data_IF_797580406717
#
_entry.id   IF_797580406717
#
_cell.length_a   1.000
_cell.length_b   1.000
_cell.length_c   1.000
_cell.angle_alpha   90.00
_cell.angle_beta   90.00
_cell.angle_gamma   90.00
#
_symmetry.space_group_name_H-M   'P 1'
#
loop_
_entity.id
_entity.type
_entity.pdbx_description
1 polymer ?
#
# COMPACT_ATOMS: atom_id res chain seq x y z
N UNK A 1 -20.88 -64.39 18.19
CA UNK A 1 -21.92 -64.17 19.29
C UNK A 1 -22.42 -63.07 18.79
N UNK A 2 -23.45 -62.50 18.03
CA UNK A 2 -24.61 -61.93 18.00
C UNK A 2 -24.29 -60.47 17.94
N UNK A 3 -24.57 -59.59 16.12
CA UNK A 3 -24.96 -58.31 15.60
C UNK A 3 -25.92 -58.19 16.20
N UNK A 4 -26.04 -57.10 16.14
CA UNK A 4 -27.53 -56.08 15.72
C UNK A 4 -27.30 -55.05 15.20
N UNK A 5 -27.81 -54.86 14.36
CA UNK A 5 -28.02 -54.14 13.15
C UNK A 5 -28.95 -53.07 13.59
N UNK A 6 -29.13 -51.62 13.17
CA UNK A 6 -30.36 -50.88 14.00
C UNK A 6 -29.74 -49.61 12.78
N UNK A 7 -31.25 -50.06 11.66
CA UNK A 7 -31.62 -49.04 10.26
C UNK A 7 -32.11 -48.05 10.68
N UNK A 8 -31.80 -46.75 10.41
CA UNK A 8 -32.08 -44.95 10.38
C UNK A 8 -33.04 -45.12 9.49
N UNK A 9 -34.26 -44.71 9.52
CA UNK A 9 -35.11 -44.66 8.11
C UNK A 9 -34.70 -42.81 7.62
N UNK A 10 -34.58 -43.11 6.30
CA UNK A 10 -34.74 -41.64 5.86
C UNK A 10 -36.43 -41.52 5.12
N UNK A 11 -36.41 -39.92 5.76
CA UNK A 11 -38.31 -39.94 5.40
C UNK A 11 -38.07 -38.64 4.40
N UNK A 12 -38.50 -39.22 2.82
CA UNK A 12 -38.29 -38.52 1.83
C UNK A 12 -39.84 -37.22 1.52
N UNK A 13 -39.78 -36.58 1.57
CA UNK A 13 -40.69 -35.07 1.62
C UNK A 13 -40.44 -34.52 0.38
N UNK A 14 -41.64 -34.87 0.01
CA UNK A 14 -42.12 -34.71 -1.56
C UNK A 14 -43.14 -33.35 -1.58
N UNK A 15 -42.63 -32.70 -2.45
CA UNK A 15 -43.72 -31.23 -2.58
C UNK A 15 -44.00 -31.36 -3.63
N UNK A 16 -45.37 -31.58 -3.64
CA UNK A 16 -45.78 -31.08 -5.10
C UNK A 16 -46.11 -29.76 -5.23
N UNK A 17 -45.44 -29.46 -6.43
CA UNK A 17 -46.08 -28.30 -7.23
C UNK A 17 -47.49 -27.90 -7.39
N UNK A 18 -48.37 -26.71 -6.91
CA UNK A 18 -49.56 -26.21 -7.58
C UNK A 18 -49.64 -25.04 -8.35
N UNK A 19 -49.89 -25.16 -9.56
CA UNK A 19 -49.80 -24.35 -10.78
C UNK A 19 -51.06 -23.09 -10.14
N UNK A 20 -50.60 -21.75 -9.35
CA UNK A 20 -51.63 -21.15 -9.50
C UNK A 20 -51.57 -19.82 -10.50
N UNK A 21 -52.12 -19.69 -11.66
CA UNK A 21 -52.65 -18.26 -12.50
C UNK A 21 -53.65 -17.89 -11.65
N UNK A 22 -52.38 -15.88 -11.30
CA UNK A 22 -53.26 -14.85 -11.17
C UNK A 22 -53.18 -14.32 -11.77
N UNK A 23 -53.82 -13.72 -12.76
CA UNK A 23 -53.99 -11.91 -13.08
C UNK A 23 -54.35 -11.24 -12.21
N UNK A 24 -53.42 -9.75 -12.35
CA UNK A 24 -53.57 -8.63 -12.08
C UNK A 24 -53.52 -8.03 -12.83
N UNK A 25 -55.47 -6.86 -12.46
CA UNK A 25 -55.85 -6.00 -13.30
C UNK A 25 -54.88 -4.78 -13.11
N UNK A 26 -54.89 -3.60 -14.24
CA UNK A 26 -54.80 -2.54 -14.41
C UNK A 26 -54.76 -1.86 -13.56
N UNK A 27 -54.68 -1.17 -12.45
CA UNK A 27 -55.32 0.42 -11.74
C UNK A 27 -54.46 1.38 -13.07
N UNK A 28 -55.24 2.05 -13.33
CA UNK A 28 -54.92 3.50 -14.09
C UNK A 28 -54.82 4.47 -12.63
N UNK A 29 -54.23 5.32 -12.22
CA UNK A 29 -53.72 6.76 -12.60
C UNK A 29 -52.74 7.85 -11.15
N UNK A 30 -52.44 9.14 -12.37
CA UNK A 30 -51.85 9.61 -11.26
C UNK A 30 -50.62 10.29 -11.73
N UNK A 31 -50.34 11.03 -11.94
CA UNK A 31 -48.98 12.01 -12.93
C UNK A 31 -48.16 11.91 -11.76
N UNK A 32 -47.03 11.75 -12.15
CA UNK A 32 -45.88 12.41 -11.59
C UNK A 32 -44.62 12.82 -12.60
N UNK A 33 -44.37 13.73 -12.72
CA UNK A 33 -43.40 14.41 -13.58
C UNK A 33 -41.66 13.82 -13.85
N UNK A 34 -41.68 13.33 -14.89
CA UNK A 34 -40.60 12.21 -15.35
C UNK A 34 -39.10 13.24 -15.00
N UNK A 35 -38.24 12.92 -14.35
CA UNK A 35 -37.32 13.39 -14.31
C UNK A 35 -36.49 12.78 -15.31
N UNK A 36 -35.94 14.01 -15.80
CA UNK A 36 -34.67 13.95 -17.36
C UNK A 36 -34.14 12.75 -16.63
N UNK A 37 -33.24 12.01 -17.87
CA UNK A 37 -31.80 11.55 -17.76
C UNK A 37 -31.05 12.50 -17.29
N UNK A 38 -29.91 12.38 -16.62
CA UNK A 38 -29.13 13.36 -16.19
C UNK A 38 -27.47 12.87 -17.74
N UNK A 39 -27.46 13.67 -18.55
CA UNK A 39 -26.25 13.82 -19.46
C UNK A 39 -25.24 14.12 -18.77
N UNK A 40 -24.51 12.70 -18.78
CA UNK A 40 -22.96 12.78 -18.04
C UNK A 40 -22.31 13.77 -19.06
N UNK A 41 -22.58 15.24 -19.52
CA UNK A 41 -21.56 16.37 -20.24
C UNK A 41 -20.22 15.34 -19.80
N UNK A 42 -19.68 15.10 -21.25
CA UNK A 42 -17.58 15.29 -21.03
C UNK A 42 -17.48 16.19 -20.15
N UNK A 43 -16.01 15.90 -19.50
CA UNK A 43 -15.18 16.75 -19.00
C UNK A 43 -14.90 18.21 -20.48
N UNK A 44 -14.36 19.41 -19.74
CA UNK A 44 -14.41 20.48 -20.89
C UNK A 44 -13.17 20.24 -21.71
N UNK A 45 -12.87 20.32 -23.14
CA UNK A 45 -11.64 19.77 -23.66
C UNK A 45 -9.98 20.66 -23.12
N UNK A 46 -9.53 21.21 -22.06
CA UNK A 46 -8.90 22.49 -21.62
C UNK A 46 -7.93 21.62 -20.60
N UNK A 47 -8.18 20.18 -20.31
CA UNK A 47 -7.14 19.18 -19.50
C UNK A 47 -6.27 18.69 -20.33
N UNK A 48 -6.47 18.46 -21.80
CA UNK A 48 -5.27 17.56 -22.66
C UNK A 48 -3.95 18.18 -22.77
N UNK A 49 -3.78 19.19 -22.07
CA UNK A 49 -2.67 19.91 -21.94
C UNK A 49 -1.13 19.27 -21.28
N UNK A 50 -0.59 18.56 -21.82
CA UNK A 50 0.95 18.57 -21.60
C UNK A 50 1.24 17.19 -20.24
N UNK A 51 0.34 15.69 -20.54
CA UNK A 51 0.90 14.94 -19.85
C UNK A 51 1.72 14.42 -21.01
N UNK A 52 2.71 14.99 -21.30
CA UNK A 52 4.24 14.42 -21.98
C UNK A 52 4.42 13.41 -20.67
N UNK A 53 4.21 11.99 -20.92
CA UNK A 53 5.15 10.70 -20.59
C UNK A 53 6.54 11.11 -20.73
N UNK A 54 7.40 12.08 -20.70
CA UNK A 54 8.99 11.90 -20.55
C UNK A 54 9.56 10.58 -20.28
N UNK A 55 9.57 8.99 -21.39
CA UNK A 55 10.24 8.62 -21.44
C UNK A 55 11.34 9.07 -21.04
N UNK A 56 11.72 9.43 -20.00
CA UNK A 56 13.24 9.91 -19.64
C UNK A 56 13.92 8.82 -20.16
N UNK A 57 14.74 8.90 -21.56
CA UNK A 57 15.74 8.29 -21.86
C UNK A 57 16.50 8.53 -20.67
N UNK A 58 16.67 7.22 -19.77
CA UNK A 58 17.80 6.69 -18.57
C UNK A 58 19.42 7.02 -19.23
N UNK A 59 19.61 8.10 -19.89
CA UNK A 59 20.77 7.62 -20.55
C UNK A 59 21.62 6.88 -19.04
N UNK A 60 22.26 5.81 -19.37
CA UNK A 60 22.85 4.80 -18.66
C UNK A 60 24.43 5.87 -18.11
N UNK A 61 23.93 7.06 -17.50
CA UNK A 61 25.19 7.66 -16.20
C UNK A 61 25.22 6.20 -14.88
N UNK A 62 26.03 5.71 -14.76
CA UNK A 62 26.06 4.55 -13.80
C UNK A 62 25.87 5.68 -12.41
N UNK A 63 24.58 5.05 -11.72
CA UNK A 63 24.47 5.85 -10.20
C UNK A 63 25.77 5.95 -9.82
N UNK A 64 26.77 6.72 -9.01
CA UNK A 64 27.75 7.17 -8.34
C UNK A 64 27.46 6.17 -6.96
N UNK A 65 28.89 5.39 -7.27
CA UNK A 65 29.15 4.47 -6.21
C UNK A 65 28.97 4.91 -4.76
N UNK A 66 28.57 3.89 -3.79
CA UNK A 66 28.03 4.41 -2.68
C UNK A 66 29.18 5.12 -2.05
N UNK A 67 29.60 6.46 -1.52
CA UNK A 67 30.75 7.31 -0.84
C UNK A 67 30.32 6.23 0.43
N UNK A 68 31.54 5.99 1.13
CA UNK A 68 31.22 5.07 2.23
C UNK A 68 30.63 6.18 3.26
N UNK A 69 30.10 6.14 4.00
CA UNK A 69 29.60 7.16 5.28
C UNK A 69 30.71 7.55 5.82
N UNK A 70 30.32 8.59 6.19
CA UNK A 70 31.32 9.34 7.10
C UNK A 70 31.55 8.62 8.50
N UNK A 71 32.79 9.01 9.17
CA UNK A 71 32.47 7.76 10.78
C UNK A 71 31.83 9.11 11.13
N UNK A 72 30.85 8.19 11.87
CA UNK A 72 29.98 8.41 13.26
C UNK A 72 28.51 9.13 12.29
N UNK A 73 28.31 8.54 11.46
CA UNK A 73 26.83 9.18 10.58
C UNK A 73 25.76 8.20 11.31
N UNK A 74 25.08 8.64 11.82
CA UNK A 74 23.58 8.16 12.90
C UNK A 74 22.91 7.55 12.03
N UNK A 75 23.21 7.59 10.54
CA UNK A 75 21.90 6.16 9.94
C UNK A 75 23.07 5.08 9.34
N UNK A 76 24.18 5.29 9.22
CA UNK A 76 25.03 3.96 9.15
C UNK A 76 25.19 3.13 10.46
N UNK A 77 25.35 3.65 11.45
CA UNK A 77 25.76 3.46 12.64
C UNK A 77 24.24 2.43 13.54
N UNK A 78 23.01 3.40 13.14
CA UNK A 78 21.46 2.56 13.38
C UNK A 78 21.48 1.15 12.41
N UNK A 79 21.96 1.14 11.07
CA UNK A 79 21.57 -0.11 9.76
C UNK A 79 22.38 -1.03 10.18
N UNK A 80 24.00 -1.07 10.91
CA UNK A 80 24.47 -1.65 11.16
C UNK A 80 24.52 -2.66 12.52
N UNK A 81 23.66 -1.59 13.37
CA UNK A 81 23.37 -2.55 14.56
C UNK A 81 22.39 -3.12 14.47
N UNK A 82 21.33 -2.51 13.65
CA UNK A 82 20.31 -3.40 13.18
C UNK A 82 20.44 -4.67 12.64
N UNK A 83 21.18 -4.61 11.35
CA UNK A 83 21.70 -5.95 10.97
C UNK A 83 22.51 -6.72 11.62
N UNK A 84 23.40 -6.13 12.08
CA UNK A 84 24.16 -7.71 13.21
C UNK A 84 23.23 -8.08 14.56
N UNK A 85 22.34 -7.32 15.10
CA UNK A 85 20.99 -7.61 16.18
C UNK A 85 20.39 -8.84 15.53
N UNK A 86 20.33 -8.67 14.50
CA UNK A 86 19.64 -9.80 13.67
C UNK A 86 19.87 -10.98 12.47
N UNK A 87 21.09 -10.40 12.22
CA UNK A 87 21.38 -11.43 11.07
C UNK A 87 21.84 -12.91 11.05
N UNK A 88 21.42 -13.60 12.81
CA UNK A 88 21.38 -14.69 12.76
C UNK A 88 20.01 -15.07 13.23
N UNK A 89 18.77 -14.58 13.43
CA UNK A 89 17.98 -14.88 13.48
C UNK A 89 16.87 -15.81 12.77
N UNK A 90 16.57 -16.78 12.91
CA UNK A 90 16.48 -18.13 12.36
C UNK A 90 14.65 -18.18 12.17
N UNK A 91 14.08 -17.54 12.75
CA UNK A 91 12.54 -17.50 13.43
C UNK A 91 12.00 -17.48 11.51
N UNK A 92 10.88 -17.94 11.88
CA UNK A 92 9.69 -18.02 10.97
C UNK A 92 10.08 -19.02 9.60
N UNK A 93 9.27 -19.47 8.30
CA UNK A 93 9.50 -19.56 7.55
C UNK A 93 9.29 -19.32 6.15
N UNK A 94 9.61 -19.62 4.93
CA UNK A 94 9.07 -19.32 3.84
C UNK A 94 7.85 -19.34 2.90
N UNK A 95 7.39 -18.86 2.39
CA UNK A 95 6.20 -18.92 1.40
C UNK A 95 5.92 -20.15 1.23
N UNK A 96 5.67 -21.10 1.78
CA UNK A 96 5.59 -23.06 1.15
C UNK A 96 4.53 -22.77 0.30
N UNK A 97 3.34 -22.25 -0.23
CA UNK A 97 2.35 -22.47 -1.21
C UNK A 97 2.38 -21.81 -2.46
N UNK A 98 3.71 -20.70 -2.62
CA UNK A 98 4.65 -20.81 -3.76
C UNK A 98 6.23 -21.35 -3.94
N UNK A 99 5.30 -22.61 -4.50
CA UNK A 99 6.92 -23.77 -4.42
C UNK A 99 8.63 -23.15 -4.86
N UNK A 100 8.44 -21.61 -6.05
CA UNK A 100 9.44 -21.40 -5.94
C UNK A 100 10.05 -20.22 -4.73
N UNK A 101 9.26 -19.58 -4.19
CA UNK A 101 9.91 -19.02 -2.90
C UNK A 101 9.55 -19.92 -1.83
N UNK A 102 9.39 -21.20 -1.15
CA UNK A 102 9.87 -21.99 -0.65
C UNK A 102 11.41 -22.65 -0.43
N UNK A 103 11.74 -22.21 -2.03
CA UNK A 103 13.61 -23.06 -2.23
C UNK A 103 14.48 -22.00 -2.42
N UNK A 104 14.08 -20.90 -1.65
CA UNK A 104 15.07 -19.42 -1.38
C UNK A 104 15.50 -19.58 -0.31
N UNK A 105 17.09 -19.05 -0.53
CA UNK A 105 17.67 -19.12 0.70
C UNK A 105 17.54 -18.50 1.96
N UNK A 106 17.06 -19.46 3.36
CA UNK A 106 16.26 -18.43 3.92
C UNK A 106 17.26 -17.76 4.97
N UNK A 107 18.56 -17.79 4.72
CA UNK A 107 19.53 -16.67 5.29
C UNK A 107 19.46 -15.03 4.52
N UNK A 108 19.35 -15.47 3.52
CA UNK A 108 19.70 -14.01 2.60
C UNK A 108 18.65 -12.65 3.57
N UNK A 109 19.72 -11.89 3.95
CA UNK A 109 19.63 -10.48 4.48
C UNK A 109 19.68 -9.64 4.20
N UNK A 110 19.04 -8.06 3.46
CA UNK A 110 19.26 -7.29 3.28
C UNK A 110 18.51 -5.90 3.78
N UNK A 111 19.30 -4.86 4.26
CA UNK A 111 18.75 -3.81 4.64
C UNK A 111 19.07 -2.40 4.24
N UNK A 112 18.37 -1.81 3.79
CA UNK A 112 18.87 -0.32 3.38
C UNK A 112 17.93 0.57 3.34
N UNK A 113 18.42 1.93 3.82
CA UNK A 113 18.18 3.42 4.22
C UNK A 113 18.17 4.20 2.55
N UNK A 114 17.33 5.05 2.35
CA UNK A 114 17.58 5.71 1.24
C UNK A 114 16.75 7.00 2.19
N UNK A 115 17.50 8.50 1.88
CA UNK A 115 16.74 9.53 2.78
C UNK A 115 16.15 10.34 1.27
N UNK A 116 14.99 11.66 1.48
CA UNK A 116 14.39 11.88 0.38
C UNK A 116 15.50 13.10 0.06
N UNK A 117 16.88 13.58 0.28
CA UNK A 117 17.94 13.71 -0.17
C UNK A 117 18.74 13.18 -1.25
N UNK A 118 18.13 11.66 -1.21
CA UNK A 118 19.07 10.04 -2.62
C UNK A 118 20.01 10.25 -1.80
N UNK A 119 20.60 10.23 -0.60
CA UNK A 119 21.73 9.30 0.26
C UNK A 119 21.37 7.81 0.31
N UNK A 120 22.03 6.65 0.25
CA UNK A 120 22.23 5.45 0.09
C UNK A 120 22.68 4.52 1.18
N UNK A 121 21.84 4.25 2.42
CA UNK A 121 23.00 3.37 3.37
C UNK A 121 22.29 1.67 2.97
N UNK A 122 23.35 1.01 2.66
CA UNK A 122 23.21 -0.41 2.18
C UNK A 122 23.58 -1.53 3.01
N UNK A 123 22.96 -2.82 3.63
CA UNK A 123 24.39 -3.78 4.48
C UNK A 123 23.47 -5.06 3.93
N UNK A 124 24.10 -6.20 4.13
CA UNK A 124 23.73 -7.85 3.38
C UNK A 124 23.33 -8.01 1.86
N UNK A 125 22.48 -8.78 1.99
CA UNK A 125 21.75 -8.99 0.66
C UNK A 125 20.94 -8.08 0.07
N UNK A 126 21.57 -6.91 0.29
CA UNK A 126 20.81 -5.27 -0.14
C UNK A 126 20.90 -5.24 -2.03
N UNK A 127 20.70 -5.87 -2.52
CA UNK A 127 20.89 -6.32 -4.28
C UNK A 127 20.58 -7.14 -4.58
N UNK A 128 20.12 -8.56 -3.85
CA UNK A 128 19.63 -9.42 -4.23
C UNK A 128 18.54 -9.25 -4.52
N UNK A 129 18.26 -9.99 -5.75
CA UNK A 129 17.04 -9.79 -6.03
C UNK A 129 15.96 -10.71 -5.92
N UNK A 130 14.75 -10.13 -5.56
CA UNK A 130 13.74 -11.24 -5.52
C UNK A 130 12.53 -10.48 -5.75
N UNK A 131 11.38 -11.70 -5.75
CA UNK A 131 9.83 -11.29 -6.68
C UNK A 131 9.23 -10.12 -5.61
N UNK A 132 8.68 -9.18 -6.08
CA UNK A 132 8.46 -7.81 -5.00
C UNK A 132 6.88 -8.26 -4.56
N UNK A 133 6.35 -9.18 -5.01
CA UNK A 133 5.01 -9.84 -4.66
C UNK A 133 3.71 -8.70 -3.65
N UNK A 134 3.39 -8.19 -3.11
CA UNK A 134 2.43 -7.49 -1.82
C UNK A 134 2.95 -6.10 -1.83
N UNK A 135 4.48 -6.08 -1.94
CA UNK A 135 4.76 -4.74 -2.24
C UNK A 135 4.58 -3.70 -2.77
N UNK A 136 4.28 -4.56 -4.22
CA UNK A 136 3.64 -3.82 -5.55
C UNK A 136 2.88 -2.32 -5.32
N UNK A 137 1.59 -3.35 -4.31
CA UNK A 137 0.01 -2.92 -4.28
C UNK A 137 0.36 -1.09 -4.32
N UNK A 138 0.54 -0.59 -3.37
CA UNK A 138 1.04 1.03 -3.00
C UNK A 138 1.12 1.34 -4.22
N UNK A 139 2.33 1.20 -4.97
CA UNK A 139 2.40 1.82 -6.53
C UNK A 139 1.54 1.94 -7.39
N UNK A 140 0.85 0.78 -7.36
CA UNK A 140 0.05 0.91 -8.24
C UNK A 140 -1.39 1.47 -7.88
N UNK A 141 -1.96 1.47 -6.64
CA UNK A 141 -2.82 2.29 -5.93
C UNK A 141 -2.57 3.70 -5.91
N UNK A 142 -0.91 4.09 -6.07
CA UNK A 142 -0.84 5.69 -6.25
C UNK A 142 -1.29 6.67 -7.44
N UNK A 143 -0.58 5.38 -8.83
CA UNK A 143 -1.17 5.39 -10.24
C UNK A 143 -2.45 5.44 -10.24
N UNK A 144 -3.73 4.80 -9.63
CA UNK A 144 -4.96 4.53 -9.73
C UNK A 144 -5.22 6.18 -9.28
N UNK A 145 -4.81 6.16 -8.43
CA UNK A 145 -5.04 7.50 -7.26
C UNK A 145 -4.49 9.00 -8.27
N UNK A 146 -3.56 8.83 -8.92
CA UNK A 146 -3.22 10.11 -9.70
C UNK A 146 -3.73 10.38 -11.10
N UNK A 147 -4.34 8.81 -11.70
CA UNK A 147 -5.10 9.00 -12.92
C UNK A 147 -6.15 8.77 -12.91
N UNK A 148 -7.35 8.35 -11.93
CA UNK A 148 -8.69 8.55 -11.71
C UNK A 148 -8.87 9.07 -10.78
N UNK A 149 -8.54 9.01 -9.97
CA UNK A 149 -8.72 10.28 -8.51
C UNK A 149 -8.99 9.53 -7.05
N UNK A 150 -8.72 9.89 -6.00
CA UNK A 150 -8.69 9.01 -4.94
C UNK A 150 -10.13 8.49 -4.39
N UNK A 151 -11.03 9.18 -4.97
CA UNK A 151 -12.02 9.33 -4.88
C UNK A 151 -13.19 7.71 -5.11
N UNK A 152 -12.70 7.96 -6.63
CA UNK A 152 -12.77 6.46 -7.12
C UNK A 152 -12.25 5.16 -6.56
N UNK A 153 -11.05 5.22 -5.91
CA UNK A 153 -10.95 4.42 -4.99
C UNK A 153 -11.24 3.90 -3.84
N UNK A 154 -11.92 4.87 -2.82
CA UNK A 154 -12.70 4.74 -2.12
C UNK A 154 -14.01 4.10 -2.00
N UNK A 155 -14.72 5.04 -3.05
CA UNK A 155 -16.35 4.45 -4.13
C UNK A 155 -15.76 2.96 -4.17
N UNK A 156 -14.95 2.53 -5.22
CA UNK A 156 -15.00 1.00 -5.84
C UNK A 156 -14.29 0.04 -5.64
N UNK A 157 -13.30 0.37 -4.22
CA UNK A 157 -12.59 -0.65 -3.79
C UNK A 157 -12.47 -0.47 -2.12
N UNK A 158 -12.55 0.68 -1.49
CA UNK A 158 -12.41 0.89 -0.01
C UNK A 158 -11.00 1.42 0.20
N UNK A 159 -10.60 1.76 1.42
CA UNK A 159 -9.85 2.10 2.06
C UNK A 159 -9.84 1.31 3.55
N UNK A 160 -10.26 0.76 3.94
CA UNK A 160 -10.42 0.23 5.64
C UNK A 160 -9.46 -0.88 5.77
N UNK A 161 -9.02 -0.90 7.07
CA UNK A 161 -8.48 -2.07 6.94
C UNK A 161 -9.98 -3.57 7.17
N UNK A 162 -9.64 -4.62 6.82
CA UNK A 162 -10.79 -5.42 6.60
C UNK A 162 -10.66 -6.44 8.02
N UNK A 163 -9.55 -6.62 9.10
CA UNK A 163 -9.46 -7.26 9.91
C UNK A 163 -9.54 -8.49 10.02
N UNK A 164 -9.36 -8.85 8.70
CA UNK A 164 -8.98 -10.03 7.98
C UNK A 164 -8.12 -10.62 7.07
N UNK A 165 -7.17 -11.96 7.02
CA UNK A 165 -6.64 -12.12 5.97
C UNK A 165 -6.39 -11.77 5.33
N UNK A 166 -4.96 -11.38 4.16
CA UNK A 166 -5.13 -10.40 2.60
C UNK A 166 -6.04 -10.62 1.74
N UNK A 167 -6.76 -12.68 1.91
CA UNK A 167 -7.23 -13.33 0.96
C UNK A 167 -8.33 -13.56 1.00
N UNK A 168 -8.99 -13.16 2.33
CA UNK A 168 -9.66 -13.71 2.90
C UNK A 168 -11.52 -13.56 2.17
N UNK A 169 -12.02 -14.59 1.52
CA UNK A 169 -13.40 -14.67 0.95
C UNK A 169 -14.29 -14.05 1.86
N UNK A 170 -14.41 -14.80 3.32
CA UNK A 170 -15.09 -14.30 4.17
C UNK A 170 -15.23 -13.02 4.37
N UNK A 171 -13.87 -12.23 3.64
CA UNK A 171 -14.42 -10.51 4.33
C UNK A 171 -14.55 -9.89 3.10
N UNK A 172 -15.17 -10.48 1.85
CA UNK A 172 -15.48 -10.23 0.77
C UNK A 172 -17.39 -10.17 0.84
N UNK A 173 -17.55 -11.52 1.33
CA UNK A 173 -19.11 -11.53 1.93
C UNK A 173 -19.49 -10.84 2.90
N UNK A 174 -19.03 -10.68 4.25
CA UNK A 174 -19.19 -9.62 4.96
C UNK A 174 -19.15 -8.22 4.63
N UNK A 175 -18.64 -7.55 4.04
CA UNK A 175 -18.02 -6.03 2.98
C UNK A 175 -19.17 -6.19 2.24
N UNK A 176 -19.90 -7.05 1.36
CA UNK A 176 -20.91 -7.18 0.72
C UNK A 176 -22.26 -6.93 1.16
N UNK A 177 -22.35 -7.44 2.18
CA UNK A 177 -23.87 -7.35 3.23
C UNK A 177 -23.60 -6.25 4.31
N UNK A 178 -22.46 -5.34 4.37
CA UNK A 178 -22.50 -4.38 5.47
C UNK A 178 -23.52 -3.19 4.73
N UNK A 179 -24.83 -2.79 5.33
CA UNK A 179 -25.65 -1.28 5.23
C UNK A 179 -24.96 -0.19 4.73
N UNK A 180 -23.96 0.25 3.36
CA UNK A 180 -23.33 1.39 3.44
C UNK A 180 -24.30 2.53 2.65
N UNK A 181 -23.98 3.73 2.55
CA UNK A 181 -24.09 4.69 1.74
C UNK A 181 -24.25 4.29 0.52
N UNK A 182 -25.35 4.33 -0.28
CA UNK A 182 -26.16 3.28 -1.82
C UNK A 182 -24.53 3.74 -2.23
N UNK A 183 -23.69 4.00 -2.79
CA UNK A 183 -22.78 4.76 -3.30
C UNK A 183 -21.33 3.94 -2.63
N UNK A 184 -21.17 3.16 -1.71
CA UNK A 184 -20.02 2.68 -1.04
C UNK A 184 -20.39 0.90 -0.83
N UNK A 185 -20.36 0.55 -1.78
CA UNK A 185 -20.43 -1.15 -1.86
C UNK A 185 -18.77 -1.82 -2.34
N UNK A 186 -18.33 -1.76 -1.30
CA UNK A 186 -17.09 -2.11 -1.36
C UNK A 186 -16.25 -3.73 -1.18
N UNK A 187 -16.64 -4.35 -1.22
CA UNK A 187 -16.33 -5.87 -1.12
C UNK A 187 -14.50 -6.26 -1.56
N UNK A 188 -14.33 -5.53 -2.22
CA UNK A 188 -12.96 -5.48 -2.05
C UNK A 188 -12.21 -4.84 -1.14
N UNK A 189 -12.39 -4.34 0.15
CA UNK A 189 -12.24 -4.12 1.00
C UNK A 189 -11.23 -2.49 0.98
N UNK A 190 -9.78 -2.82 0.90
CA UNK A 190 -8.99 -2.18 0.40
C UNK A 190 -7.88 -2.55 -0.71
N UNK A 191 -6.80 -1.44 -1.37
CA UNK A 191 -5.96 -2.48 -2.60
C UNK A 191 -4.88 -2.80 -2.07
N UNK A 192 -4.56 -3.09 -0.63
CA UNK A 192 -3.51 -3.75 -0.34
C UNK A 192 -3.95 -5.39 0.09
N UNK A 193 -4.89 -5.21 0.33
CA UNK A 193 -5.55 -7.05 0.27
C UNK A 193 -5.57 -8.08 -1.00
N UNK A 194 -5.55 -8.98 -1.61
CA UNK A 194 -5.79 -9.41 -2.91
C UNK A 194 -7.14 -8.92 -3.80
N UNK A 195 -8.34 -9.88 -3.24
CA UNK A 195 -9.72 -9.04 -3.44
C UNK A 195 -9.06 -7.36 -4.07
N UNK A 196 -8.85 -6.53 -3.38
CA UNK A 196 -8.66 -5.11 -3.62
C UNK A 196 -7.76 -4.90 -4.44
N UNK A 197 -6.46 -5.20 -4.35
CA UNK A 197 -5.37 -5.25 -5.36
C UNK A 197 -5.60 -5.55 -6.77
N UNK A 198 -6.18 -6.74 -7.04
CA UNK A 198 -6.95 -7.06 -8.49
C UNK A 198 -7.72 -6.13 -9.02
N UNK A 199 -8.83 -5.60 -8.06
CA UNK A 199 -9.77 -4.62 -8.51
C UNK A 199 -8.79 -3.47 -8.68
N UNK A 200 -8.14 -3.19 -8.34
CA UNK A 200 -6.88 -1.59 -8.35
C UNK A 200 -6.47 -1.85 -10.21
N UNK A 201 -5.79 -3.05 -10.32
CA UNK A 201 -5.19 -3.40 -11.52
C UNK A 201 -6.62 -3.42 -12.63
N UNK A 202 -7.69 -4.04 -12.43
CA UNK A 202 -8.59 -3.64 -13.17
C UNK A 202 -9.45 -2.66 -13.51
N UNK A 203 -9.20 -0.83 -12.38
CA UNK A 203 -9.57 0.25 -12.42
C UNK A 203 -8.29 1.30 -12.97
N UNK A 204 -6.78 0.25 -13.12
CA UNK A 204 -6.04 1.34 -13.41
C UNK A 204 -6.50 1.74 -15.33
N UNK A 205 -6.51 3.39 -15.18
CA UNK A 205 -6.40 3.80 -16.75
C UNK A 205 -5.27 3.63 -17.53
N UNK A 206 -5.81 3.31 -18.81
CA UNK A 206 -4.90 2.82 -19.85
C UNK A 206 -4.45 3.97 -21.17
N UNK A 207 -3.73 4.72 -21.03
CA UNK A 207 -3.17 5.94 -22.32
C UNK A 207 -3.63 5.32 -23.33
N UNK A 208 -4.09 6.07 -24.43
CA UNK A 208 -3.78 5.64 -25.64
C UNK A 208 -2.94 5.33 -26.54
N UNK A 209 -2.46 4.50 -27.09
CA UNK A 209 -1.07 3.38 -27.64
C UNK A 209 -0.45 2.34 -26.47
N UNK A 210 -0.75 2.68 -25.40
CA UNK A 210 -0.47 1.75 -24.34
C UNK A 210 -0.96 0.58 -24.09
N UNK A 211 -0.46 -0.71 -23.38
CA UNK A 211 -1.41 -1.93 -22.76
C UNK A 211 -1.20 -1.62 -21.17
N UNK A 212 -1.94 -1.94 -20.55
CA UNK A 212 -2.03 -2.06 -19.10
C UNK A 212 -1.03 -2.87 -18.66
N UNK A 213 -0.33 -3.42 -19.08
CA UNK A 213 0.99 -4.13 -18.41
C UNK A 213 1.95 -3.22 -18.45
N UNK A 214 2.35 -2.57 -19.88
CA UNK A 214 3.20 -1.66 -20.15
C UNK A 214 2.91 -0.39 -18.99
N UNK A 215 1.72 0.16 -18.75
CA UNK A 215 1.43 0.99 -17.76
C UNK A 215 1.54 0.90 -16.11
N UNK A 216 1.45 -0.78 -15.81
CA UNK A 216 2.07 -1.35 -14.70
C UNK A 216 3.55 -0.93 -14.36
N UNK A 217 4.04 -1.75 -15.51
CA UNK A 217 5.33 -2.16 -15.22
C UNK A 217 6.16 -0.69 -15.51
N UNK A 218 5.78 0.39 -16.51
CA UNK A 218 6.62 1.71 -16.09
C UNK A 218 6.57 2.51 -15.35
N UNK A 219 5.32 2.06 -14.26
CA UNK A 219 5.11 2.81 -13.53
C UNK A 219 5.93 2.25 -11.81
N UNK A 220 5.99 1.25 -11.97
CA UNK A 220 7.06 0.39 -11.05
C UNK A 220 8.39 1.02 -11.08
N UNK A 221 8.78 0.89 -12.25
CA UNK A 221 10.51 1.32 -13.00
C UNK A 221 10.48 2.83 -12.28
N UNK A 222 9.77 3.49 -12.99
CA UNK A 222 9.80 5.02 -12.46
C UNK A 222 9.59 5.22 -10.87
N UNK A 223 8.88 4.46 -9.77
CA UNK A 223 8.98 4.43 -8.60
C UNK A 223 10.57 3.86 -8.21
N UNK A 224 11.13 2.97 -8.95
CA UNK A 224 12.46 2.52 -8.99
C UNK A 224 13.61 3.15 -9.34
N UNK A 225 13.52 4.20 -10.39
CA UNK A 225 14.96 4.45 -10.76
C UNK A 225 14.96 4.04 -11.94
N UNK A 226 14.91 2.88 -12.08
CA UNK A 226 15.64 1.92 -12.95
C UNK A 226 14.47 1.21 -13.79
N UNK A 227 15.03 0.67 -14.49
CA UNK A 227 13.99 -0.89 -15.63
C UNK A 227 14.23 -1.97 -14.91
N UNK A 228 13.13 -2.60 -14.76
CA UNK A 228 12.54 -3.68 -14.22
C UNK A 228 12.00 -5.23 -15.07
N UNK A 229 12.37 -5.88 -14.60
CA UNK A 229 12.10 -7.50 -15.48
C UNK A 229 10.95 -8.40 -14.65
N UNK A 230 10.04 -8.98 -15.02
CA UNK A 230 9.03 -10.33 -14.47
C UNK A 230 10.35 -11.15 -14.12
N UNK A 231 10.37 -11.72 -13.09
CA UNK A 231 10.91 -13.16 -12.88
C UNK A 231 9.55 -14.16 -13.44
N UNK A 232 10.25 -14.94 -14.44
CA UNK A 232 9.51 -15.62 -15.28
C UNK A 232 8.96 -16.83 -14.84
N UNK A 233 10.27 -17.46 -13.72
CA UNK A 233 9.85 -18.97 -12.87
C UNK A 233 8.74 -18.06 -11.52
N UNK A 234 9.01 -17.86 -11.48
CA UNK A 234 8.20 -16.91 -10.17
C UNK A 234 6.91 -16.81 -10.68
N UNK A 235 6.46 -15.48 -11.53
CA UNK A 235 4.81 -15.88 -12.49
C UNK A 235 4.58 -17.03 -12.76
N UNK A 236 5.30 -17.92 -13.29
CA UNK A 236 4.76 -19.63 -14.11
C UNK A 236 4.50 -19.96 -12.60
N UNK A 237 4.92 -19.99 -11.10
CA UNK A 237 4.99 -20.61 -10.49
C UNK A 237 3.66 -20.43 -9.81
N UNK A 238 3.67 -18.91 -9.18
CA UNK A 238 2.48 -18.27 -9.02
C UNK A 238 0.91 -18.62 -9.83
N UNK A 239 1.20 -18.53 -11.25
CA UNK A 239 0.08 -19.06 -12.61
C UNK A 239 -0.67 -20.11 -12.01
N UNK A 240 0.63 -21.17 -11.98
CA UNK A 240 -0.14 -22.62 -11.75
C UNK A 240 -0.77 -22.89 -10.04
N UNK A 241 -0.46 -22.04 -9.03
CA UNK A 241 -0.73 -22.56 -8.13
C UNK A 241 -1.81 -21.26 -7.36
N UNK A 242 -2.45 -20.25 -8.07
CA UNK A 242 -3.45 -19.42 -8.03
C UNK A 242 -4.73 -19.92 -7.79
N UNK A 243 -4.80 -20.80 -7.37
CA UNK A 243 -6.95 -21.32 -7.39
C UNK A 243 -7.13 -20.64 -6.29
N UNK A 244 -6.94 -20.19 -5.21
CA UNK A 244 -7.84 -19.41 -4.07
C UNK A 244 -7.63 -17.57 -4.76
N UNK A 245 -7.07 -17.26 -5.55
CA UNK A 245 -7.10 -15.82 -6.13
C UNK A 245 -8.21 -15.91 -7.98
N UNK A 246 -8.15 -17.01 -8.15
CA UNK A 246 -8.84 -17.24 -9.59
C UNK A 246 -10.59 -17.00 -8.73
N UNK A 247 -10.92 -18.02 -7.12
CA UNK A 247 -12.04 -17.23 -6.97
C UNK A 247 -12.18 -16.45 -6.41
N UNK A 248 -11.52 -15.69 -6.01
CA UNK A 248 -11.42 -14.22 -5.38
C UNK A 248 -11.72 -13.36 -6.54
N UNK A 249 -11.26 -13.30 -7.83
CA UNK A 249 -11.62 -12.55 -8.93
C UNK A 249 -12.68 -12.88 -9.68
N UNK A 250 -13.56 -14.28 -9.92
CA UNK A 250 -14.95 -14.69 -10.02
C UNK A 250 -15.92 -13.78 -8.93
N UNK A 251 -15.58 -13.69 -7.67
CA UNK A 251 -16.59 -12.61 -6.83
C UNK A 251 -16.22 -11.79 -6.99
N UNK A 252 -15.13 -11.21 -7.28
CA UNK A 252 -15.20 -9.62 -7.56
C UNK A 252 -15.82 -9.40 -9.16
N UNK A 253 -16.04 -10.33 -9.93
CA UNK A 253 -16.97 -10.50 -11.27
C UNK A 253 -18.32 -10.04 -10.84
N UNK A 254 -18.60 -11.27 -10.44
CA UNK A 254 -19.97 -11.31 -9.85
C UNK A 254 -20.57 -9.93 -9.02
N UNK A 255 -19.85 -9.49 -8.21
CA UNK A 255 -19.87 -8.65 -6.92
C UNK A 255 -20.00 -7.29 -8.03
N UNK A 256 -19.86 -6.84 -9.56
CA UNK A 256 -19.70 -5.96 -10.38
C UNK A 256 -18.36 -5.14 -9.99
N UNK A 257 -17.39 -5.49 -9.06
CA UNK A 257 -16.24 -4.79 -8.95
C UNK A 257 -15.45 -4.64 -9.83
N UNK A 258 -15.26 -5.93 -10.22
CA UNK A 258 -14.20 -6.11 -11.59
C UNK A 258 -15.10 -5.94 -12.70
N UNK A 259 -14.96 -4.75 -13.80
CA UNK A 259 -15.34 -4.53 -14.99
C UNK A 259 -15.01 -5.28 -16.60
N UNK A 260 -13.65 -5.38 -16.01
CA UNK A 260 -12.87 -6.06 -17.48
C UNK A 260 -13.29 -7.64 -17.19
N UNK A 261 -12.19 -7.92 -17.94
CA UNK A 261 -11.94 -9.56 -18.31
C UNK A 261 -11.15 -10.19 -16.51
N UNK A 262 -12.52 -10.46 -15.86
CA UNK A 262 -11.62 -11.00 -15.03
C UNK A 262 -10.16 -11.81 -14.92
N UNK A 263 -9.78 -12.96 -15.66
CA UNK A 263 -8.97 -13.78 -15.83
C UNK A 263 -7.80 -12.71 -16.15
N UNK A 264 -7.83 -11.40 -17.05
CA UNK A 264 -6.91 -10.58 -17.73
C UNK A 264 -6.55 -10.23 -16.14
N UNK A 265 -7.25 -9.47 -15.30
CA UNK A 265 -7.19 -8.68 -14.49
C UNK A 265 -6.21 -9.48 -13.30
N UNK A 266 -6.44 -10.67 -12.99
CA UNK A 266 -6.04 -11.77 -12.39
C UNK A 266 -4.49 -11.55 -13.01
N UNK A 267 -4.16 -12.37 -14.27
CA UNK A 267 -2.87 -12.43 -14.96
C UNK A 267 -2.14 -10.95 -14.69
N UNK A 268 -2.65 -10.17 -15.01
CA UNK A 268 -1.65 -8.58 -14.81
C UNK A 268 -1.22 -8.62 -13.22
N UNK A 269 -2.04 -8.43 -12.09
CA UNK A 269 -2.15 -8.48 -10.99
C UNK A 269 -0.44 -9.80 -10.32
N UNK A 270 -0.71 -10.65 -10.87
CA UNK A 270 0.55 -11.96 -10.88
C UNK A 270 1.76 -11.56 -11.69
N UNK A 271 1.72 -11.19 -12.63
CA UNK A 271 2.87 -10.74 -13.46
C UNK A 271 3.60 -9.45 -12.33
N UNK A 272 2.82 -8.30 -12.18
CA UNK A 272 3.40 -7.42 -11.00
C UNK A 272 3.45 -7.96 -9.87
N UNK A 273 2.98 -9.25 -9.20
CA UNK A 273 3.76 -9.43 -7.85
C UNK A 273 5.34 -10.23 -8.36
N UNK A 274 5.29 -10.97 -9.59
CA UNK A 274 6.32 -11.42 -10.54
C UNK A 274 7.79 -10.46 -10.45
N UNK A 275 7.48 -9.33 -10.87
CA UNK A 275 8.43 -8.51 -11.04
C UNK A 275 9.51 -8.75 -9.84
N UNK A 276 10.89 -8.44 -10.18
CA UNK A 276 11.99 -8.55 -9.71
C UNK A 276 12.40 -7.48 -9.27
N UNK A 277 12.74 -7.13 -7.89
CA UNK A 277 13.26 -6.11 -7.16
C UNK A 277 14.07 -6.28 -6.15
N UNK A 278 15.38 -5.37 -5.73
CA UNK A 278 15.73 -6.05 -4.03
C UNK A 278 15.37 -5.07 -3.26
N UNK A 279 15.85 -4.80 -1.77
CA UNK A 279 15.62 -4.29 -0.99
C UNK A 279 16.30 -2.98 -1.23
N UNK A 280 17.51 -2.57 -2.03
CA UNK A 280 17.64 -1.41 -2.54
C UNK A 280 16.34 -0.43 -3.22
N UNK A 281 15.52 -1.14 -4.33
CA UNK A 281 14.64 -0.86 -4.89
C UNK A 281 13.86 -0.22 -4.25
N UNK A 282 13.06 -1.11 -3.33
CA UNK A 282 12.16 -0.90 -2.26
C UNK A 282 12.58 0.30 -1.19
N UNK A 283 13.73 0.82 -0.95
CA UNK A 283 13.77 1.42 -0.04
C UNK A 283 13.96 2.83 -1.08
N UNK A 284 14.47 2.84 -2.55
CA UNK A 284 14.34 3.62 -3.51
C UNK A 284 12.62 4.41 -4.00
N UNK A 285 11.49 3.09 -3.86
CA UNK A 285 10.33 3.00 -4.14
C UNK A 285 9.57 4.13 -2.88
N UNK A 286 9.99 3.62 -1.77
CA UNK A 286 9.55 3.88 -0.51
C UNK A 286 9.90 5.22 0.05
N UNK A 287 11.20 6.14 -0.57
CA UNK A 287 11.63 7.08 -0.42
C UNK A 287 10.87 8.15 -1.48
N UNK A 288 10.48 7.89 -2.84
CA UNK A 288 9.93 8.71 -3.74
C UNK A 288 8.20 8.17 -2.83
N UNK A 289 7.80 7.82 -2.30
CA UNK A 289 6.80 8.14 -1.61
C UNK A 289 6.66 9.22 -0.68
N UNK A 290 7.86 8.85 0.41
CA UNK A 290 8.41 9.87 1.50
C UNK A 290 9.01 11.46 0.89
N UNK A 291 8.89 11.54 -0.34
CA UNK A 291 9.49 12.72 -0.49
C UNK A 291 8.22 13.49 -1.69
N UNK A 292 7.13 12.92 -1.11
CA UNK A 292 5.62 13.97 -1.88
C UNK A 292 5.89 13.11 -3.68
N UNK A 293 6.08 11.31 -3.63
CA UNK A 293 5.88 11.19 -5.19
C UNK A 293 7.06 11.50 -5.99
N UNK A 294 8.28 12.08 -5.57
CA UNK A 294 9.25 12.82 -6.08
C UNK A 294 10.62 11.66 -6.26
N UNK A 295 10.96 10.81 -6.63
CA UNK A 295 12.05 10.11 -6.88
C UNK A 295 13.47 10.81 -6.63
N UNK A 296 14.19 10.41 -5.83
CA UNK A 296 15.22 10.85 -4.97
C UNK A 296 16.26 10.93 -5.73
N UNK A 297 16.42 9.55 -6.71
CA UNK A 297 17.31 9.78 -7.67
C UNK A 297 17.60 10.10 -8.74
N UNK A 298 16.45 9.82 -9.91
CA UNK A 298 16.52 10.85 -10.74
C UNK A 298 15.11 12.38 -11.13
N UNK A 299 14.87 12.51 -9.76
CA UNK A 299 14.43 13.65 -9.52
C UNK A 299 13.04 13.82 -10.21
N UNK A 300 12.24 12.80 -11.05
CA UNK A 300 10.89 13.06 -11.72
C UNK A 300 10.21 12.58 -10.72
N UNK A 301 9.03 13.92 -11.14
CA UNK A 301 7.92 13.18 -10.12
C UNK A 301 7.16 11.88 -10.61
N UNK A 302 6.89 11.49 -10.00
CA UNK A 302 6.13 9.78 -10.33
C UNK A 302 4.76 10.05 -9.79
N UNK A 303 4.10 10.33 -9.46
CA UNK A 303 2.83 10.72 -8.77
C UNK A 303 2.95 12.01 -7.93
N UNK A 304 1.90 12.78 -7.67
CA UNK A 304 1.35 13.80 -7.19
C UNK A 304 1.99 13.99 -5.74
N UNK A 305 1.98 14.96 -4.95
CA UNK A 305 2.30 15.02 -3.35
C UNK A 305 1.01 14.34 -3.22
N UNK A 306 -0.25 14.77 -3.50
CA UNK A 306 -1.46 14.55 -2.45
C UNK A 306 -2.06 12.63 -2.95
N UNK A 307 -1.44 12.22 -4.26
CA UNK A 307 -1.24 10.69 -4.14
C UNK A 307 -0.51 10.14 -3.61
N UNK A 308 0.47 10.43 -3.35
CA UNK A 308 1.64 9.94 -2.60
C UNK A 308 1.06 10.03 -0.77
N UNK A 309 0.38 11.14 -0.68
CA UNK A 309 0.29 11.34 0.76
C UNK A 309 -1.30 10.05 1.15
N UNK A 310 -2.34 9.78 0.03
CA UNK A 310 -3.83 9.23 0.21
C UNK A 310 -2.89 7.80 0.10
N UNK A 311 -1.64 7.11 -0.37
CA UNK A 311 -1.16 6.03 -0.52
C UNK A 311 -0.68 5.49 0.74
N UNK A 312 -0.05 7.01 1.48
CA UNK A 312 0.55 6.36 2.57
C UNK A 312 -0.16 6.20 3.70
N UNK A 313 -1.53 7.07 3.79
CA UNK A 313 -2.89 7.01 4.79
C UNK A 313 -3.15 5.43 4.45
N UNK A 314 -3.08 4.38 3.20
CA UNK A 314 -3.29 3.23 2.79
C UNK A 314 -3.32 2.09 3.52
N UNK A 315 -1.60 2.31 3.11
CA UNK A 315 -0.75 1.49 3.72
C UNK A 315 -0.68 1.74 5.34
N UNK A 316 -0.81 3.05 6.18
CA UNK A 316 -1.03 2.78 7.63
C UNK A 316 -2.03 2.30 8.04
N UNK A 317 -3.12 2.02 7.34
CA UNK A 317 -4.21 1.24 7.90
C UNK A 317 -4.15 -0.29 8.03
N UNK A 318 -3.57 -0.82 6.58
CA UNK A 318 -3.64 -2.45 5.92
C UNK A 318 -2.35 -2.76 5.61
N UNK A 319 -1.18 -2.00 5.69
CA UNK A 319 0.18 -2.46 4.90
C UNK A 319 0.98 -3.84 5.46
N UNK A 320 0.89 -4.27 6.89
CA UNK A 320 1.51 -5.34 7.00
C UNK A 320 -0.30 -6.48 7.39
N UNK A 321 -1.47 -6.77 6.61
CA UNK A 321 -2.31 -7.18 6.98
C UNK A 321 -3.18 -7.13 7.89
N UNK A 322 -3.58 -8.29 8.53
CA UNK A 322 -4.05 -7.96 9.93
C UNK A 322 -3.55 -7.87 11.18
N UNK A 323 -1.47 -7.15 11.12
CA UNK A 323 -0.95 -7.17 11.91
C UNK A 323 -0.62 -5.67 12.08
N UNK A 324 -1.46 -4.96 11.02
CA UNK A 324 -1.24 -3.49 11.03
C UNK A 324 -1.29 -2.77 12.06
N UNK A 325 -2.05 -2.81 12.75
CA UNK A 325 -2.47 -2.11 13.67
C UNK A 325 -1.15 -2.24 14.95
N UNK A 326 -0.86 -3.74 15.12
CA UNK A 326 0.45 -3.86 16.00
C UNK A 326 1.50 -2.90 15.05
N UNK A 327 1.94 -3.28 14.46
CA UNK A 327 2.99 -2.47 13.61
C UNK A 327 3.10 -1.32 13.58
N UNK A 328 1.52 -0.29 13.66
CA UNK A 328 1.38 0.70 13.84
C UNK A 328 1.57 1.31 15.28
N UNK A 329 1.51 0.27 16.32
CA UNK A 329 1.81 0.66 17.58
C UNK A 329 2.62 0.85 18.05
N UNK A 330 3.56 -0.78 17.51
CA UNK A 330 5.13 -0.60 18.04
C UNK A 330 6.15 0.31 17.55
N UNK A 331 5.91 0.60 15.89
CA UNK A 331 7.04 1.41 14.93
C UNK A 331 6.36 2.85 14.74
N UNK A 332 5.52 2.91 14.75
CA UNK A 332 4.51 4.02 14.27
C UNK A 332 4.48 4.90 12.96
N UNK A 333 5.14 4.01 11.94
CA UNK A 333 5.25 4.08 10.83
C UNK A 333 4.41 3.60 9.79
N UNK A 334 4.06 4.24 8.50
CA UNK A 334 3.37 3.11 7.12
C UNK A 334 4.45 2.21 6.78
N UNK A 335 3.91 0.99 6.69
CA UNK A 335 4.93 0.14 5.92
C UNK A 335 4.10 -1.05 5.35
N UNK A 336 4.93 -1.76 4.11
CA UNK A 336 4.24 -2.85 3.14
C UNK A 336 4.90 -3.45 3.16
N UNK A 337 4.07 -4.95 3.28
CA UNK A 337 5.26 -5.79 3.69
C UNK A 337 4.78 -7.19 2.20
N UNK A 338 5.55 -7.98 1.54
CA UNK A 338 5.31 -8.75 0.74
C UNK A 338 5.97 -10.44 1.05
N UNK A 339 4.89 -11.28 0.40
CA UNK A 339 5.28 -12.78 1.16
C UNK A 339 6.61 -13.11 0.01
N UNK A 340 7.34 -12.44 -0.37
CA UNK A 340 8.63 -12.46 -1.35
C UNK A 340 10.02 -12.56 -0.14
N UNK A 341 9.39 -11.76 1.57
CA UNK A 341 10.18 -11.53 2.13
C UNK A 341 10.95 -10.06 2.53
N UNK A 342 10.01 -9.30 1.38
CA UNK A 342 10.39 -7.98 1.23
C UNK A 342 9.40 -6.77 1.85
N UNK A 343 9.70 -6.35 2.61
CA UNK A 343 9.02 -4.74 3.12
C UNK A 343 9.98 -3.28 3.06
N UNK A 344 8.99 -2.70 2.67
CA UNK A 344 9.09 -1.46 2.25
C UNK A 344 8.67 -0.36 3.86
N UNK A 345 9.24 0.35 4.37
CA UNK A 345 9.14 1.16 5.77
C UNK A 345 8.96 2.63 5.05
N UNK A 346 7.92 3.78 5.45
CA UNK A 346 8.15 5.28 5.29
C UNK A 346 8.12 5.97 5.91
N UNK A 347 9.02 6.75 6.34
CA UNK A 347 8.84 8.04 6.87
C UNK A 347 8.44 9.24 6.54
N UNK A 348 7.43 9.69 6.37
CA UNK A 348 7.42 11.01 5.04
C UNK A 348 8.31 12.11 5.45
N UNK A 349 8.59 12.49 4.49
CA UNK A 349 9.92 14.41 4.60
C UNK A 349 11.13 13.73 5.08
N UNK A 350 11.39 12.38 5.24
CA UNK A 350 12.67 12.30 5.70
C UNK A 350 13.90 10.76 4.80
N UNK A 351 13.22 9.86 5.13
CA UNK A 351 13.55 8.51 4.86
C UNK A 351 12.94 7.58 4.06
N UNK A 352 13.16 6.37 3.50
CA UNK A 352 12.43 5.10 3.61
C UNK A 352 13.48 4.18 3.66
N UNK A 353 12.91 2.48 4.25
CA UNK A 353 13.64 1.90 4.46
C UNK A 353 13.25 0.44 3.78
N UNK A 354 14.31 -0.16 2.97
CA UNK A 354 13.87 -1.47 2.74
C UNK A 354 14.40 -2.45 3.30
N UNK A 355 14.14 -3.83 3.15
CA UNK A 355 14.60 -5.13 3.37
C UNK A 355 14.44 -5.92 2.89
N UNK A 356 15.29 -6.82 2.66
CA UNK A 356 14.72 -8.42 2.31
C UNK A 356 15.41 -9.32 3.64
N UNK A 357 14.54 -10.32 3.51
CA UNK A 357 14.39 -11.64 4.68
C UNK A 357 13.30 -12.67 4.00
N UNK A 358 13.42 -13.86 3.46
CA UNK A 358 12.41 -14.49 3.34
C UNK A 358 11.77 -15.37 4.43
N UNK A 359 12.07 -15.56 5.89
CA UNK A 359 11.35 -16.31 6.26
C UNK A 359 10.33 -15.11 6.78
N UNK A 360 9.29 -15.60 7.22
CA UNK A 360 7.35 -14.83 7.37
C UNK A 360 7.29 -15.65 8.78
N UNK A 361 6.26 -14.73 9.25
CA UNK A 361 5.72 -14.99 10.39
C UNK A 361 4.59 -15.62 9.80
N UNK A 362 3.22 -16.14 10.69
CA UNK A 362 1.83 -16.43 10.05
C UNK A 362 1.12 -15.53 9.81
N UNK A 363 1.18 -14.30 9.46
CA UNK A 363 0.51 -13.26 8.21
C UNK A 363 1.03 -13.19 7.51
N UNK A 364 2.19 -13.96 7.10
CA UNK A 364 3.19 -13.58 6.02
C UNK A 364 3.82 -12.58 5.80
N UNK A 365 4.38 -11.88 6.80
CA UNK A 365 5.35 -10.62 6.76
C UNK A 365 6.79 -11.34 7.68
N UNK A 366 7.92 -10.65 6.93
CA UNK A 366 9.44 -11.32 7.24
C UNK A 366 9.57 -10.32 8.75
N UNK A 367 9.78 -11.97 9.67
CA UNK A 367 10.10 -11.61 11.10
C UNK A 367 11.43 -10.70 11.40
N UNK A 368 12.37 -11.13 10.50
CA UNK A 368 13.56 -10.17 10.17
C UNK A 368 13.69 -9.09 10.04
N UNK A 369 13.29 -8.75 8.99
CA UNK A 369 12.71 -7.50 8.55
C UNK A 369 11.62 -6.54 9.35
N UNK A 370 11.06 -6.84 10.33
CA UNK A 370 10.14 -6.27 11.06
C UNK A 370 10.70 -6.18 12.27
N UNK A 371 11.76 -7.03 13.04
CA UNK A 371 12.36 -6.81 13.74
C UNK A 371 13.56 -5.56 13.98
N UNK A 372 14.28 -5.96 12.31
CA UNK A 372 15.63 -4.81 11.91
C UNK A 372 14.90 -3.59 11.57
N UNK A 373 13.83 -3.28 10.77
CA UNK A 373 13.07 -1.87 10.92
C UNK A 373 12.82 -0.89 12.27
N UNK A 374 11.92 -2.16 13.14
CA UNK A 374 11.54 -1.29 13.98
C UNK A 374 13.01 -0.67 15.07
N UNK A 375 13.91 -1.64 14.92
CA UNK A 375 15.49 -1.30 16.02
C UNK A 375 15.83 0.24 15.48
N UNK A 376 15.68 -0.16 14.03
CA UNK A 376 16.76 1.43 13.07
C UNK A 376 15.85 2.50 13.58
N UNK A 377 14.32 2.29 13.51
CA UNK A 377 13.31 3.34 13.50
C UNK A 377 13.37 3.70 15.08
N UNK A 378 13.38 2.99 16.23
CA UNK A 378 13.92 3.08 17.36
C UNK A 378 15.11 4.01 17.85
N UNK A 379 16.02 3.99 17.07
CA UNK A 379 17.15 4.71 17.05
C UNK A 379 17.09 6.32 15.87
N UNK A 380 16.47 6.29 15.18
CA UNK A 380 16.74 7.27 14.27
C UNK A 380 15.73 8.16 14.33
N UNK A 381 14.43 7.97 14.88
CA UNK A 381 13.38 8.34 16.16
C UNK A 381 12.39 8.94 14.56
N UNK A 382 11.73 7.43 13.81
CA UNK A 382 10.98 7.72 12.87
C UNK A 382 9.53 7.37 13.29
N UNK A 383 9.17 7.57 14.45
CA UNK A 383 7.72 7.42 14.73
C UNK A 383 6.89 8.51 14.68
N UNK A 384 5.79 8.50 13.59
CA UNK A 384 5.01 9.85 13.32
C UNK A 384 3.73 10.24 14.34
N UNK A 385 3.35 9.44 15.77
CA UNK A 385 2.85 9.70 16.40
C UNK A 385 3.25 10.43 17.48
N UNK A 386 4.97 10.14 17.91
CA UNK A 386 6.00 10.96 18.49
C UNK A 386 5.99 12.23 18.44
N UNK A 387 5.07 13.04 19.81
CA UNK A 387 5.39 14.14 20.03
C UNK A 387 6.78 14.91 20.97
N UNK A 388 7.25 15.64 20.33
CA UNK A 388 7.95 16.68 21.98
C UNK A 388 7.31 17.73 22.29
N UNK A 389 7.10 17.15 23.30
CA UNK A 389 6.75 18.69 24.18
C UNK A 389 6.93 19.93 23.54
N UNK A 390 6.55 21.00 23.23
CA UNK A 390 6.30 22.29 22.95
C UNK A 390 7.52 22.84 24.27
N UNK A 391 8.84 23.40 23.92
CA UNK A 391 9.50 23.91 24.96
C UNK A 391 8.80 25.34 25.21
N UNK A 392 9.03 25.59 26.56
CA UNK A 392 8.55 27.03 27.14
C UNK A 392 8.69 28.22 25.92
N UNK A 393 7.70 28.60 25.68
CA UNK A 393 8.41 29.89 24.63
C UNK A 393 8.98 30.98 25.63
N UNK A 394 10.89 31.28 25.30
CA UNK A 394 11.24 31.86 26.54
C UNK A 394 10.32 33.33 26.21
N UNK A 395 9.38 33.96 27.00
CA UNK A 395 9.14 34.91 27.17
C UNK A 395 10.09 36.34 26.99
N UNK A 396 10.76 36.61 25.93
CA UNK A 396 11.25 37.79 25.90
C UNK A 396 10.23 38.38 25.91
N UNK A 397 9.82 38.83 27.16
CA UNK A 397 9.42 40.09 27.25
C UNK A 397 9.82 40.43 28.88
N UNK A 398 10.98 40.99 28.81
CA UNK A 398 11.46 42.28 29.65
C UNK A 398 10.35 43.52 28.96
N UNK A 399 9.73 43.64 29.74
CA UNK A 399 9.29 45.43 29.42
C UNK A 399 10.31 46.23 30.54
N UNK A 400 10.60 46.97 29.09
CA UNK A 400 11.33 47.73 29.55
C UNK A 400 10.31 49.20 30.48
N UNK A 401 11.13 49.55 31.79
CA UNK A 401 10.79 50.38 32.70
C UNK A 401 10.46 51.50 31.93
N UNK A 402 8.83 51.84 31.72
CA UNK A 402 8.16 53.08 31.35
C UNK A 402 9.24 54.14 31.91
N UNK A 403 9.42 55.44 30.86
CA UNK A 403 10.70 56.41 31.48
C UNK A 403 9.89 56.68 32.54
N UNK A 404 10.18 57.40 33.69
CA UNK A 404 9.59 58.27 35.11
C UNK A 404 8.99 59.59 34.20
N UNK A 405 7.77 60.07 34.07
CA UNK A 405 7.40 61.21 33.46
C UNK A 405 7.49 61.96 34.62
N UNK A 406 8.00 63.51 34.68
CA UNK A 406 8.25 64.42 35.54
C UNK A 406 7.14 64.73 36.67
N UNK A 407 7.80 64.71 37.95
CA UNK A 407 7.19 64.81 39.43
C UNK A 407 6.39 66.37 39.54
N UNK A 408 5.23 66.46 39.94
CA UNK A 408 4.59 67.81 40.03
C UNK A 408 5.31 68.27 41.01
N UNK A 409 5.63 69.75 40.49
CA UNK A 409 6.65 70.58 41.41
C UNK A 409 4.96 70.98 42.43
N UNK A 410 5.26 70.45 43.86
CA UNK A 410 4.38 71.42 45.24
C UNK A 410 4.82 72.56 44.74
N UNK A 411 3.62 73.69 44.81
CA UNK A 411 3.42 75.28 44.72
C UNK A 411 3.23 75.47 46.41
N UNK A 412 4.60 75.78 47.01
CA UNK A 412 3.98 76.80 48.45
C UNK A 412 3.95 77.55 48.36
N UNK A 413 2.77 77.95 48.73
CA UNK A 413 1.49 79.33 49.33
C UNK A 413 2.32 79.59 50.59
N UNK A 414 2.91 81.08 50.65
CA UNK A 414 2.89 81.99 51.44
C UNK A 414 1.81 82.52 51.76
N UNK A 415 1.14 82.41 52.68
CA UNK A 415 0.24 83.37 53.75
C UNK A 415 -0.46 82.73 55.12
#
# INVERSE_FOLDING_TARGET
MKVTSRHALVGLIVISLGSGCATWRRARAGGGTAASPVSITAPPPDLAGNLVLAAATVTPGGAPAPRPAPAGDPIAEALADAYRSFKDLSEGKNADYIPILASIDPKLYGLVVVTVQGAIYEIGSARDEFSIQSVSKPFTVARVIETAGAEIVDKRIGVNATGQKFNSILAMDLLKNIPSDKDKVTPAGNPLVNPGAIATVDLLPVPTGMDKWGVILGNLEAFAGRKLSVNDEVYRSESETNTHNRAIVQLLKDYEVVQGDPMQALDLYTRQCSVSVSARDLAVMGATLANGGRNPLTGAQVVSPESAAKTLAIVATAGLYETTGEWLYKVGVPAKSGVGGGIVAVVPGKFAVGTFSPPLDAAGNSVRGQRAVEALLQKLGGNLFASKPAGRARSTGAMSPAPDGPSPAVARGRN
#
